data_IF_736818736790
#
_entry.id   IF_736818736790
#
_cell.length_a   1.000
_cell.length_b   1.000
_cell.length_c   1.000
_cell.angle_alpha   90.00
_cell.angle_beta   90.00
_cell.angle_gamma   90.00
#
_symmetry.space_group_name_H-M   'P 1'
#
loop_
_entity.id
_entity.type
_entity.pdbx_description
1 polymer ?
#
# COMPACT_ATOMS: atom_id res chain seq x y z
N UNK A 1 14.04 -1.44 10.00
CA UNK A 1 15.03 -1.13 9.67
C UNK A 1 15.75 0.57 9.45
N UNK A 2 16.92 1.03 9.74
CA UNK A 2 17.22 2.28 10.02
C UNK A 2 17.44 3.13 8.98
N UNK A 3 16.91 4.18 8.72
CA UNK A 3 16.80 5.05 7.70
C UNK A 3 17.91 5.75 7.69
N UNK A 4 18.91 5.84 6.76
CA UNK A 4 20.19 6.48 6.47
C UNK A 4 19.55 7.81 6.26
N UNK A 5 19.59 9.08 7.01
CA UNK A 5 19.92 10.46 6.85
C UNK A 5 21.45 10.89 5.69
N UNK A 6 21.60 11.23 4.86
CA UNK A 6 22.98 11.58 4.22
C UNK A 6 22.41 13.04 4.52
N UNK A 7 23.01 13.76 5.10
CA UNK A 7 22.89 15.42 4.89
C UNK A 7 24.31 15.59 4.54
N UNK A 8 24.12 16.46 3.24
CA UNK A 8 25.12 17.29 2.38
C UNK A 8 25.36 18.35 3.43
N UNK A 9 26.51 18.44 3.92
CA UNK A 9 27.16 19.73 4.37
C UNK A 9 27.91 20.41 3.17
N UNK A 10 27.25 21.27 2.44
CA UNK A 10 28.10 22.34 1.81
C UNK A 10 28.82 23.48 2.34
N UNK A 11 29.96 23.30 2.40
CA UNK A 11 31.34 24.03 2.66
C UNK A 11 31.06 25.41 1.94
N UNK A 12 30.70 26.10 1.91
CA UNK A 12 30.90 28.35 1.71
C UNK A 12 32.47 28.71 2.27
N UNK A 13 33.39 28.62 1.76
CA UNK A 13 34.47 29.32 1.46
C UNK A 13 34.05 30.79 1.16
N UNK A 14 34.38 31.42 2.31
CA UNK A 14 34.36 33.12 2.48
C UNK A 14 36.12 33.48 2.21
N UNK A 15 35.73 34.36 1.04
CA UNK A 15 37.19 35.25 1.07
C UNK A 15 37.38 36.67 1.09
N UNK A 16 37.93 36.54 2.04
CA UNK A 16 37.76 38.12 2.97
C UNK A 16 39.29 38.89 2.49
N UNK A 17 38.61 39.61 1.33
CA UNK A 17 39.93 40.72 0.89
C UNK A 17 39.86 42.03 2.08
N UNK A 18 40.64 42.00 2.41
CA UNK A 18 40.69 43.39 3.61
C UNK A 18 42.07 44.25 2.93
N UNK A 19 41.46 45.64 2.38
CA UNK A 19 42.03 47.07 1.66
C UNK A 19 42.01 47.59 2.82
N UNK A 20 43.44 48.46 3.68
CA UNK A 20 43.27 49.21 4.49
C UNK A 20 43.20 50.78 3.06
N UNK A 21 42.40 51.76 3.35
CA UNK A 21 43.82 53.12 3.04
C UNK A 21 42.61 54.07 4.40
N UNK A 22 43.75 54.87 4.94
CA UNK A 22 43.63 55.96 5.93
C UNK A 22 43.45 57.49 5.05
N UNK A 23 42.85 58.64 5.77
CA UNK A 23 42.56 59.98 5.92
C UNK A 23 41.62 60.76 5.40
N UNK A 24 40.84 61.63 5.87
CA UNK A 24 40.87 62.54 7.01
C UNK A 24 39.72 63.19 6.87
N UNK A 25 39.11 63.90 7.82
CA UNK A 25 38.69 65.13 8.33
C UNK A 25 37.18 65.91 7.50
N UNK A 26 36.67 65.77 8.52
CA UNK A 26 36.01 66.82 8.75
C UNK A 26 34.59 67.76 7.76
N UNK A 27 33.03 66.87 7.82
CA UNK A 27 32.46 67.98 8.51
C UNK A 27 30.88 67.45 9.07
N UNK A 28 30.60 68.43 10.27
CA UNK A 28 29.30 67.25 10.81
C UNK A 28 27.86 68.32 10.01
N UNK A 29 27.35 67.36 9.62
CA UNK A 29 25.74 67.46 9.04
C UNK A 29 24.83 66.33 9.68
N UNK A 30 24.00 66.71 10.15
CA UNK A 30 23.03 65.61 10.98
C UNK A 30 22.34 64.67 10.03
N UNK A 31 22.82 63.65 9.20
CA UNK A 31 22.44 62.84 8.43
C UNK A 31 21.05 61.82 9.06
N UNK A 32 20.38 62.50 8.37
CA UNK A 32 18.91 61.47 8.44
C UNK A 32 19.15 59.78 8.82
N UNK A 33 18.57 59.22 9.87
CA UNK A 33 19.28 57.35 9.80
C UNK A 33 18.39 57.23 8.45
N UNK A 34 19.55 56.34 8.00
CA UNK A 34 19.38 55.91 6.78
C UNK A 34 18.00 54.61 6.90
N UNK A 35 16.94 54.39 5.88
CA UNK A 35 15.33 54.19 6.23
C UNK A 35 16.00 52.74 5.60
N UNK A 36 16.11 51.78 7.13
CA UNK A 36 15.89 50.45 7.18
C UNK A 36 15.64 49.64 6.26
N UNK A 37 16.11 49.47 4.47
CA UNK A 37 15.62 48.62 3.86
C UNK A 37 15.89 47.72 3.75
N UNK A 38 14.87 46.88 4.24
CA UNK A 38 15.00 45.15 4.61
C UNK A 38 15.62 44.80 3.11
N UNK A 39 16.67 43.82 3.28
CA UNK A 39 18.04 43.67 2.31
C UNK A 39 17.29 41.98 2.37
N UNK A 40 16.84 41.79 1.62
CA UNK A 40 15.99 39.77 1.52
C UNK A 40 17.58 39.47 0.20
N UNK A 41 18.35 38.80 0.89
CA UNK A 41 19.06 38.35 -0.07
C UNK A 41 18.45 36.46 -0.61
N UNK A 42 17.86 35.90 0.19
CA UNK A 42 17.29 34.73 -0.40
C UNK A 42 15.95 34.23 0.93
N UNK A 43 15.00 33.46 0.03
CA UNK A 43 14.02 32.64 0.75
C UNK A 43 13.91 31.21 0.83
N UNK A 44 14.33 30.38 1.90
CA UNK A 44 13.72 29.36 1.91
C UNK A 44 12.54 28.65 2.38
N UNK A 45 12.16 27.61 1.96
CA UNK A 45 10.79 27.32 2.44
C UNK A 45 11.24 25.69 2.52
N UNK A 46 10.34 26.13 3.83
CA UNK A 46 10.23 24.14 4.03
C UNK A 46 8.97 23.93 5.14
N UNK A 47 8.97 22.57 4.49
CA UNK A 47 9.77 21.48 3.82
C UNK A 47 9.80 22.15 2.57
N UNK A 48 10.64 21.79 2.00
CA UNK A 48 10.81 22.25 0.32
C UNK A 48 10.39 20.86 -0.42
N UNK A 49 10.01 20.31 -0.11
CA UNK A 49 8.90 19.24 -0.57
C UNK A 49 7.79 18.82 0.53
N UNK A 50 6.28 18.53 0.28
CA UNK A 50 5.58 18.06 1.04
C UNK A 50 4.39 17.34 0.46
N UNK A 51 3.78 16.44 0.80
CA UNK A 51 3.26 14.97 0.21
C UNK A 51 1.89 14.98 1.28
N UNK A 52 0.71 15.71 0.21
CA UNK A 52 -0.92 15.84 0.93
C UNK A 52 -1.49 14.95 0.34
N UNK A 53 -2.81 14.15 1.02
CA UNK A 53 -3.79 13.82 0.65
C UNK A 53 -4.49 14.82 0.06
N UNK A 54 -5.87 14.70 -0.78
CA UNK A 54 -6.95 15.79 -1.44
C UNK A 54 -7.60 15.77 -0.18
N UNK A 55 -7.94 17.23 -0.10
CA UNK A 55 -8.51 17.35 1.35
C UNK A 55 -7.82 18.34 2.33
N UNK A 56 -6.30 17.56 2.74
CA UNK A 56 -5.77 18.03 3.65
C UNK A 56 -5.02 19.44 3.49
N UNK A 57 -4.33 20.04 4.79
CA UNK A 57 -3.82 21.28 5.03
C UNK A 57 -2.42 21.44 5.73
N UNK A 58 -1.50 21.80 5.44
CA UNK A 58 -0.25 21.57 5.87
C UNK A 58 0.30 23.74 5.76
N UNK A 59 0.86 23.74 7.08
CA UNK A 59 1.61 25.32 6.72
C UNK A 59 3.12 24.98 6.32
N UNK A 60 3.39 25.87 5.36
CA UNK A 60 4.86 26.16 4.90
C UNK A 60 5.43 27.31 6.21
N UNK A 61 6.88 26.84 6.38
CA UNK A 61 7.15 28.03 6.96
C UNK A 61 8.59 28.24 6.19
N UNK A 62 8.37 30.14 6.17
CA UNK A 62 9.70 30.67 5.11
C UNK A 62 11.14 30.89 6.83
N UNK A 63 11.74 31.15 5.43
CA UNK A 63 13.08 30.96 6.55
C UNK A 63 14.35 32.25 5.44
N UNK A 64 14.17 33.21 5.98
CA UNK A 64 14.53 34.83 5.52
C UNK A 64 15.83 34.87 5.98
N UNK A 65 16.38 35.14 4.25
CA UNK A 65 17.78 35.10 5.15
C UNK A 65 18.28 37.25 4.36
N UNK A 66 19.47 37.66 4.97
CA UNK A 66 19.54 37.29 6.24
C UNK A 66 18.44 37.69 7.54
N UNK A 67 18.38 37.11 8.80
CA UNK A 67 17.35 37.40 9.42
C UNK A 67 17.40 38.86 9.66
N UNK A 68 15.97 39.60 9.43
CA UNK A 68 14.89 40.53 9.72
C UNK A 68 14.84 40.73 10.90
N UNK A 69 15.38 42.73 11.31
CA UNK A 69 14.67 42.78 12.48
C UNK A 69 12.95 43.40 12.88
N UNK A 70 12.50 43.46 11.28
CA UNK A 70 11.05 43.62 11.14
C UNK A 70 10.46 42.58 10.78
N UNK A 71 8.75 42.68 10.05
CA UNK A 71 8.02 42.00 9.84
C UNK A 71 8.34 42.43 8.30
N UNK A 72 8.46 40.91 7.57
CA UNK A 72 8.87 40.36 6.12
C UNK A 72 7.14 40.31 5.76
N UNK A 73 6.52 41.14 4.75
CA UNK A 73 5.34 40.54 4.07
C UNK A 73 5.88 39.13 2.89
N UNK A 74 5.43 38.30 2.67
CA UNK A 74 5.53 37.75 1.66
C UNK A 74 4.30 37.15 0.75
N UNK A 75 4.34 37.45 -0.54
CA UNK A 75 3.32 37.22 -1.41
C UNK A 75 3.27 35.40 -1.56
N UNK A 76 1.95 34.75 -1.78
CA UNK A 76 2.31 33.42 -1.94
C UNK A 76 1.57 33.46 -3.04
N UNK A 77 1.87 32.52 -3.72
CA UNK A 77 1.24 31.56 -5.19
C UNK A 77 1.35 30.13 -4.92
N UNK A 78 0.54 29.78 -5.73
CA UNK A 78 0.31 28.23 -6.21
C UNK A 78 0.42 28.28 -8.08
N UNK A 79 1.48 27.03 -8.79
CA UNK A 79 1.68 27.03 -9.79
C UNK A 79 0.21 26.52 -10.29
N UNK A 80 -0.50 25.42 -9.69
CA UNK A 80 -1.88 25.47 -9.99
C UNK A 80 -3.05 25.21 -9.01
N UNK A 81 -4.20 26.09 -8.79
CA UNK A 81 -4.76 25.97 -7.80
C UNK A 81 -5.72 24.89 -8.36
N UNK A 82 -5.86 24.51 -8.83
CA UNK A 82 -7.05 22.72 -9.12
C UNK A 82 -5.81 21.66 -8.64
N UNK A 83 -4.59 21.92 -8.04
CA UNK A 83 -4.02 20.69 -7.29
C UNK A 83 -3.90 21.02 -5.71
N UNK A 84 -3.19 22.22 -5.75
CA UNK A 84 -3.07 22.78 -4.02
C UNK A 84 -3.11 24.93 -4.46
N UNK A 85 -4.24 24.91 -3.50
CA UNK A 85 -3.85 26.51 -2.86
C UNK A 85 -3.17 26.60 -1.78
N UNK A 86 -2.87 28.24 -1.71
CA UNK A 86 -1.78 28.39 -0.50
C UNK A 86 -2.94 29.99 -0.14
N UNK A 87 -2.79 30.16 1.41
CA UNK A 87 -2.77 31.11 1.65
C UNK A 87 -2.12 32.18 2.18
N UNK A 88 -2.22 33.63 2.51
CA UNK A 88 -1.06 34.37 2.67
C UNK A 88 -0.64 34.24 3.73
N UNK A 89 -0.99 33.18 4.94
CA UNK A 89 0.17 32.53 6.11
C UNK A 89 0.74 32.07 5.77
N UNK A 90 1.25 30.87 4.29
CA UNK A 90 1.36 29.94 3.98
C UNK A 90 0.86 28.46 4.26
N UNK A 91 -0.43 28.56 4.79
CA UNK A 91 -1.21 27.39 4.47
C UNK A 91 -1.67 26.87 3.58
N UNK A 92 -1.06 25.66 3.02
CA UNK A 92 -1.29 25.05 2.10
C UNK A 92 -2.57 23.96 1.75
N UNK A 93 -3.53 24.35 0.86
CA UNK A 93 -4.54 22.90 1.04
C UNK A 93 -4.52 22.27 -0.31
N UNK A 94 -4.80 20.88 0.23
CA UNK A 94 -4.40 19.95 -1.17
C UNK A 94 -6.00 20.04 -1.73
N UNK A 95 -6.21 20.13 -3.05
CA UNK A 95 -7.37 20.03 -3.94
C UNK A 95 -7.79 18.92 -4.52
N UNK A 96 -7.03 18.64 -5.03
CA UNK A 96 -7.19 17.83 -6.43
C UNK A 96 -5.69 16.94 -6.38
N UNK A 97 -5.56 15.18 -6.84
CA UNK A 97 -4.58 14.72 -7.60
C UNK A 97 -3.60 15.39 -8.53
N UNK A 98 -2.21 15.66 -8.32
CA UNK A 98 -1.33 16.11 -8.92
C UNK A 98 -0.38 16.52 -7.81
N UNK A 99 0.83 17.35 -9.21
CA UNK A 99 1.73 18.33 -8.50
C UNK A 99 1.62 19.79 -8.95
N UNK A 100 1.88 20.62 -7.77
CA UNK A 100 2.06 22.11 -7.90
C UNK A 100 2.98 22.19 -7.19
N UNK A 101 3.42 23.57 -7.43
CA UNK A 101 4.82 24.34 -6.78
C UNK A 101 4.61 25.60 -6.26
N UNK A 102 4.34 25.83 -5.04
CA UNK A 102 3.81 26.59 -4.06
C UNK A 102 5.11 27.85 -4.24
N UNK A 103 5.17 28.73 -4.30
CA UNK A 103 5.97 29.77 -4.18
C UNK A 103 5.60 31.30 -3.35
N UNK A 104 6.47 31.54 -2.36
CA UNK A 104 6.67 32.90 -1.67
C UNK A 104 7.81 33.53 -1.82
N UNK A 105 7.38 35.18 -2.20
CA UNK A 105 8.14 36.01 -3.20
C UNK A 105 7.94 37.24 -1.86
N UNK A 106 9.07 38.16 -1.93
CA UNK A 106 9.35 39.66 -1.78
C UNK A 106 10.06 40.17 -3.02
N UNK A 107 9.66 41.08 -3.71
CA UNK A 107 9.58 41.63 -4.71
C UNK A 107 10.64 40.08 -5.58
N UNK A 108 11.45 41.19 -5.91
CA UNK A 108 12.05 39.70 -6.89
C UNK A 108 13.39 38.58 -6.41
N UNK A 109 13.20 38.34 -4.91
CA UNK A 109 13.74 37.37 -4.36
C UNK A 109 12.65 36.43 -3.96
N UNK A 110 12.42 34.83 -4.05
CA UNK A 110 11.66 34.04 -3.69
C UNK A 110 12.50 32.80 -3.43
N UNK A 111 11.56 31.91 -3.09
CA UNK A 111 11.15 30.35 -2.59
C UNK A 111 10.03 29.80 -2.56
N UNK A 112 10.55 28.19 -2.44
CA UNK A 112 9.61 27.38 -3.42
C UNK A 112 9.76 26.18 -2.93
N UNK A 113 8.51 25.35 -2.54
CA UNK A 113 8.20 24.24 -2.02
C UNK A 113 7.43 23.27 -3.16
N UNK A 114 7.49 21.84 -3.10
CA UNK A 114 6.96 20.96 -4.44
C UNK A 114 5.83 20.50 -3.48
N UNK A 115 4.53 19.97 -3.91
CA UNK A 115 3.29 19.49 -3.07
C UNK A 115 3.22 18.88 -4.25
N UNK A 116 3.37 17.86 -3.79
CA UNK A 116 2.56 16.15 -4.59
C UNK A 116 0.93 15.99 -3.50
N UNK A 117 0.06 15.92 -4.47
CA UNK A 117 -1.13 15.93 -3.96
C UNK A 117 -1.67 14.21 -4.37
N UNK A 118 -1.66 13.40 -3.81
CA UNK A 118 -1.96 12.40 -3.52
C UNK A 118 -3.61 11.77 -3.70
N UNK A 119 -4.37 11.37 -4.00
CA UNK A 119 -6.03 10.76 -4.12
C UNK A 119 -5.77 10.84 -2.76
N UNK A 120 -7.27 11.54 -2.44
CA UNK A 120 -7.82 11.10 -1.05
C UNK A 120 -8.51 10.11 -0.48
N UNK A 121 -8.46 9.75 0.55
CA UNK A 121 -8.96 8.55 1.06
C UNK A 121 -10.76 8.79 0.43
N UNK A 122 -11.65 8.42 -0.42
CA UNK A 122 -12.90 8.27 -0.63
C UNK A 122 -13.25 7.54 0.81
N UNK A 123 -14.39 8.99 1.38
CA UNK A 123 -14.90 8.09 2.39
C UNK A 123 -15.63 6.89 1.67
N UNK A 124 -15.83 5.77 2.82
CA UNK A 124 -16.78 4.50 2.67
C UNK A 124 -17.91 4.50 2.07
N UNK A 125 -18.62 4.10 1.20
CA UNK A 125 -19.80 4.37 0.87
C UNK A 125 -20.61 4.46 2.27
N UNK A 126 -22.11 5.25 2.47
CA UNK A 126 -22.84 5.53 3.78
C UNK A 126 -23.15 4.17 3.88
N UNK A 127 -23.63 3.26 3.58
CA UNK A 127 -24.04 1.82 3.33
C UNK A 127 -22.86 0.45 3.96
N UNK A 128 -23.47 -0.39 5.25
CA UNK A 128 -22.44 -0.98 5.19
C UNK A 128 -22.28 -1.96 4.32
N UNK A 129 -20.86 -2.10 3.42
CA UNK A 129 -21.03 -3.50 2.85
C UNK A 129 -21.55 -5.06 3.19
N UNK A 130 -21.78 -5.67 1.81
CA UNK A 130 -23.01 -7.05 1.95
C UNK A 130 -21.70 -8.49 1.00
N UNK A 131 -21.69 -9.11 1.63
CA UNK A 131 -21.27 -10.28 0.26
C UNK A 131 -22.05 -9.93 -1.07
N UNK A 132 -21.36 -10.31 -2.02
CA UNK A 132 -21.91 -10.18 -3.30
C UNK A 132 -21.63 -8.18 -3.77
N UNK A 133 -21.18 -7.39 -2.83
CA UNK A 133 -21.11 -6.73 -3.30
C UNK A 133 -19.87 -6.03 -4.58
N UNK A 134 -20.37 -5.07 -5.69
CA UNK A 134 -19.18 -4.77 -6.23
C UNK A 134 -18.34 -4.01 -5.27
N UNK A 135 -17.24 -3.99 -5.98
CA UNK A 135 -15.94 -3.23 -5.16
C UNK A 135 -15.09 -2.81 -6.08
N UNK A 136 -14.79 -1.60 -6.00
CA UNK A 136 -14.31 -0.52 -7.55
C UNK A 136 -13.11 0.26 -6.82
N UNK A 137 -12.60 0.28 -7.73
CA UNK A 137 -10.53 1.07 -7.92
C UNK A 137 -10.26 2.75 -7.15
N UNK A 138 -11.75 2.81 -6.42
CA UNK A 138 -11.56 4.22 -6.29
C UNK A 138 -12.00 3.88 -4.54
N UNK A 139 -12.16 2.68 -3.77
CA UNK A 139 -12.21 2.08 -2.95
C UNK A 139 -13.70 2.31 -1.93
N UNK A 140 -14.87 2.14 -2.99
CA UNK A 140 -16.05 2.04 -2.91
C UNK A 140 -16.88 0.83 -3.42
N UNK A 141 -17.73 0.56 -2.49
CA UNK A 141 -18.37 -0.52 -3.31
C UNK A 141 -20.25 -0.48 -3.01
N UNK A 142 -20.41 -1.30 -4.00
CA UNK A 142 -22.30 -1.36 -4.03
C UNK A 142 -22.86 -2.59 -4.40
N UNK A 143 -24.46 -2.96 -4.31
CA UNK A 143 -24.51 -3.72 -4.76
C UNK A 143 -25.07 -3.94 -5.66
N UNK A 144 -25.36 -3.04 -6.75
CA UNK A 144 -26.20 -3.06 -8.14
C UNK A 144 -24.54 -2.07 -8.73
N UNK A 145 -24.55 -3.03 -10.03
CA UNK A 145 -23.26 -2.79 -10.78
C UNK A 145 -23.07 -0.97 -11.21
N UNK A 146 -22.36 -0.54 -10.51
CA UNK A 146 -22.32 0.90 -11.44
C UNK A 146 -21.18 1.00 -13.01
N UNK A 147 -21.50 1.20 -13.86
CA UNK A 147 -21.23 1.08 -14.86
C UNK A 147 -19.63 2.29 -15.51
N UNK A 148 -20.15 3.20 -14.48
CA UNK A 148 -19.09 4.64 -14.48
C UNK A 148 -18.04 4.32 -14.29
N UNK A 149 -17.95 3.32 -12.98
CA UNK A 149 -16.64 2.64 -12.25
C UNK A 149 -15.98 1.72 -12.56
N UNK A 150 -14.56 1.39 -12.08
CA UNK A 150 -14.03 0.31 -12.91
C UNK A 150 -14.07 -0.30 -11.40
N UNK A 151 -14.35 -1.55 -11.33
CA UNK A 151 -14.76 -2.92 -10.48
C UNK A 151 -13.24 -3.47 -10.59
N UNK A 152 -12.82 -3.53 -9.56
CA UNK A 152 -11.77 -4.55 -9.55
C UNK A 152 -11.63 -5.67 -8.42
N UNK A 153 -12.95 -6.05 -8.24
CA UNK A 153 -13.20 -7.21 -6.87
C UNK A 153 -14.76 -7.20 -6.60
N UNK A 154 -14.70 -8.05 -6.04
CA UNK A 154 -16.41 -8.77 -5.46
C UNK A 154 -16.13 -8.72 -4.15
N UNK A 155 -16.96 -8.55 -3.01
CA UNK A 155 -16.92 -8.42 -1.47
C UNK A 155 -17.35 -9.80 -1.27
N UNK A 156 -16.03 -10.95 -0.77
CA UNK A 156 -17.08 -12.34 -0.33
C UNK A 156 -16.81 -12.37 0.91
N UNK A 157 -16.55 -11.66 1.86
CA UNK A 157 -16.88 -11.68 3.21
C UNK A 157 -17.00 -10.64 3.99
N UNK A 158 -17.86 -10.06 5.27
CA UNK A 158 -17.57 -8.65 5.77
C UNK A 158 -17.68 -8.68 7.06
N UNK A 159 -16.80 -8.36 7.93
CA UNK A 159 -16.62 -8.15 9.16
C UNK A 159 -14.88 -7.79 9.39
N UNK A 160 -14.62 -8.08 10.19
CA UNK A 160 -13.31 -7.50 10.52
C UNK A 160 -11.97 -8.57 10.13
N UNK A 161 -10.91 -8.88 9.35
CA UNK A 161 -10.33 -10.07 8.89
C UNK A 161 -9.52 -9.91 9.88
N UNK A 162 -8.95 -8.70 9.86
CA UNK A 162 -7.62 -8.25 11.12
C UNK A 162 -7.41 -9.30 12.33
N UNK A 163 -8.92 -9.45 12.57
CA UNK A 163 -9.20 -10.03 13.84
C UNK A 163 -8.35 -11.51 14.41
N UNK A 164 -8.03 -11.88 13.57
CA UNK A 164 -6.92 -13.49 13.47
C UNK A 164 -5.70 -13.02 12.74
N UNK A 165 -5.02 -11.92 11.85
CA UNK A 165 -4.25 -11.60 11.72
C UNK A 165 -2.93 -10.18 12.51
N UNK A 166 -2.61 -10.58 12.95
CA UNK A 166 -1.65 -9.48 13.61
C UNK A 166 -0.92 -8.63 12.77
N UNK A 167 -0.34 -8.90 11.75
CA UNK A 167 0.46 -8.43 10.59
C UNK A 167 -0.52 -7.17 10.11
N UNK A 168 -1.84 -7.79 9.56
CA UNK A 168 -2.94 -7.01 9.02
C UNK A 168 -3.23 -5.65 10.10
N UNK A 169 -3.51 -6.40 11.08
CA UNK A 169 -3.93 -5.47 12.13
C UNK A 169 -2.77 -4.46 12.04
N UNK A 170 -1.71 -4.65 12.53
CA UNK A 170 -0.20 -3.76 12.27
C UNK A 170 -0.75 -2.80 11.51
N UNK A 171 -0.25 -2.87 10.09
CA UNK A 171 -0.09 -2.43 8.95
C UNK A 171 -1.18 -1.36 8.31
N UNK A 172 -2.37 -2.19 8.38
CA UNK A 172 -3.81 -1.72 8.20
C UNK A 172 -4.93 -1.59 9.01
N UNK A 173 -4.52 -1.17 10.33
CA UNK A 173 -5.82 -0.59 11.13
C UNK A 173 -7.41 -0.15 10.96
N UNK A 174 -6.88 -0.10 9.38
CA UNK A 174 -8.71 0.51 9.24
C UNK A 174 -9.55 -0.31 8.34
N UNK A 175 -8.74 -1.83 7.84
CA UNK A 175 -9.00 -2.75 7.12
C UNK A 175 -10.43 -3.52 8.24
N UNK A 176 -11.12 -3.13 8.72
CA UNK A 176 -11.91 -3.70 9.52
C UNK A 176 -13.59 -3.93 8.69
N UNK A 177 -13.67 -3.83 7.45
CA UNK A 177 -15.23 -4.21 6.84
C UNK A 177 -15.15 -5.40 6.23
N UNK A 178 -13.95 -5.82 5.48
CA UNK A 178 -14.35 -7.43 4.98
C UNK A 178 -13.07 -7.46 3.44
N UNK A 179 -13.60 -8.68 3.10
CA UNK A 179 -12.17 -9.33 2.10
C UNK A 179 -13.53 -8.73 0.54
N UNK A 180 -12.47 -8.70 -0.35
CA UNK A 180 -12.76 -8.54 -1.48
C UNK A 180 -11.60 -9.49 -2.83
N UNK A 181 -12.29 -9.79 -3.47
CA UNK A 181 -11.61 -11.27 -4.28
C UNK A 181 -11.83 -10.09 -5.74
N UNK A 182 -10.16 -10.70 -6.36
CA UNK A 182 -9.94 -9.99 -7.31
C UNK A 182 -10.83 -10.31 -9.19
N UNK A 183 -11.36 -9.82 -9.44
CA UNK A 183 -11.99 -10.17 -11.18
C UNK A 183 -11.21 -11.02 -11.68
N UNK A 184 -9.79 -11.51 -11.76
CA UNK A 184 -8.97 -12.09 -12.17
C UNK A 184 -7.63 -12.55 -11.86
N UNK A 185 -7.24 -13.74 -11.50
CA UNK A 185 -5.48 -13.78 -10.99
C UNK A 185 -5.06 -15.02 -11.95
N UNK A 186 -3.97 -15.50 -11.78
CA UNK A 186 -3.27 -16.60 -13.00
C UNK A 186 -3.45 -17.90 -12.81
N UNK A 187 -2.71 -18.48 -14.03
CA UNK A 187 -2.95 -19.68 -13.87
C UNK A 187 -1.76 -20.46 -14.25
N UNK A 188 -1.67 -21.74 -13.47
CA UNK A 188 -0.28 -22.64 -14.06
C UNK A 188 0.77 -22.12 -12.99
N UNK A 189 0.58 -21.57 -11.89
CA UNK A 189 1.56 -21.05 -11.21
C UNK A 189 2.17 -21.97 -10.47
N UNK A 190 3.09 -22.31 -9.92
CA UNK A 190 3.44 -23.83 -8.66
C UNK A 190 3.39 -22.97 -7.44
N UNK A 191 3.48 -23.73 -6.38
CA UNK A 191 3.61 -23.02 -4.99
C UNK A 191 4.96 -22.43 -4.91
N UNK A 192 6.16 -23.51 -5.01
CA UNK A 192 7.36 -23.55 -4.97
C UNK A 192 8.23 -24.72 -5.98
N UNK A 193 8.60 -24.03 -7.24
CA UNK A 193 9.12 -25.41 -7.81
C UNK A 193 10.43 -26.05 -7.25
N UNK A 194 11.27 -25.44 -6.75
CA UNK A 194 12.33 -25.49 -6.28
C UNK A 194 12.59 -25.87 -4.51
N UNK A 195 11.32 -26.22 -4.19
CA UNK A 195 10.86 -26.85 -3.02
C UNK A 195 12.22 -28.77 -2.46
N UNK A 196 12.61 -28.89 -3.23
CA UNK A 196 13.04 -30.09 -2.71
C UNK A 196 14.85 -29.82 -2.84
N UNK A 197 15.22 -28.79 -3.82
CA UNK A 197 16.38 -28.59 -3.67
C UNK A 197 16.56 -27.51 -2.64
N UNK A 198 15.90 -26.71 -1.97
CA UNK A 198 15.60 -26.13 -1.09
C UNK A 198 15.91 -26.94 0.76
N UNK A 199 14.80 -28.17 0.20
CA UNK A 199 14.88 -29.03 1.52
C UNK A 199 14.46 -29.00 2.99
N UNK A 200 13.28 -27.85 2.99
CA UNK A 200 13.01 -27.77 4.31
C UNK A 200 11.66 -27.03 3.97
N UNK A 201 10.57 -26.41 4.53
CA UNK A 201 9.80 -25.22 4.92
C UNK A 201 10.24 -24.39 4.64
N UNK A 202 9.02 -23.13 4.00
CA UNK A 202 9.15 -22.09 3.81
C UNK A 202 8.88 -21.40 5.59
N UNK A 203 8.17 -22.15 6.07
CA UNK A 203 7.83 -21.90 7.51
C UNK A 203 8.84 -22.24 8.45
N UNK A 204 9.81 -23.04 8.49
CA UNK A 204 11.06 -23.13 9.56
C UNK A 204 11.48 -21.68 9.04
N UNK A 205 12.03 -21.45 7.90
CA UNK A 205 12.36 -20.12 7.73
C UNK A 205 11.98 -18.98 8.26
N UNK A 206 10.92 -18.92 8.06
CA UNK A 206 9.96 -17.70 8.89
C UNK A 206 10.00 -17.40 10.09
N UNK A 207 9.48 -18.59 11.16
CA UNK A 207 9.86 -19.21 12.41
C UNK A 207 11.43 -18.60 12.96
N UNK A 208 12.17 -18.82 12.22
CA UNK A 208 13.88 -18.65 12.47
C UNK A 208 14.01 -17.26 12.38
N UNK A 209 13.55 -16.84 11.55
CA UNK A 209 14.16 -15.28 10.68
C UNK A 209 13.28 -14.25 11.34
N UNK A 210 11.98 -14.22 11.47
CA UNK A 210 11.37 -13.48 11.63
C UNK A 210 10.25 -13.36 12.87
N UNK A 211 9.25 -12.27 12.91
CA UNK A 211 8.29 -12.20 13.96
C UNK A 211 6.81 -12.55 13.79
N UNK A 212 7.10 -12.82 12.21
CA UNK A 212 5.41 -12.80 11.40
C UNK A 212 5.54 -14.32 12.25
N UNK A 213 3.32 -14.44 12.10
CA UNK A 213 2.79 -15.79 12.68
C UNK A 213 3.47 -16.98 12.19
N UNK A 214 3.45 -18.38 12.25
CA UNK A 214 3.53 -19.27 11.50
C UNK A 214 2.57 -19.63 10.50
N UNK A 215 2.76 -19.90 9.02
CA UNK A 215 2.21 -20.23 7.74
C UNK A 215 1.70 -21.27 7.50
N UNK A 216 2.38 -22.74 8.50
CA UNK A 216 2.29 -23.71 8.36
C UNK A 216 1.09 -24.14 9.36
N UNK A 217 0.25 -25.07 9.02
CA UNK A 217 -0.60 -25.77 9.81
C UNK A 217 -0.88 -27.34 9.50
N UNK A 218 -1.97 -27.74 10.40
CA UNK A 218 -2.48 -28.87 10.03
C UNK A 218 -3.76 -29.21 10.00
N UNK A 219 -4.24 -30.04 9.62
CA UNK A 219 -6.00 -30.88 9.67
C UNK A 219 -6.26 -31.11 10.37
N UNK A 220 -5.20 -31.44 12.18
CA UNK A 220 -5.79 -32.29 12.69
C UNK A 220 -6.35 -31.95 13.77
N UNK A 221 -5.73 -30.57 14.20
CA UNK A 221 -6.15 -30.06 15.49
C UNK A 221 -5.57 -28.26 15.29
N UNK A 222 -4.69 -27.67 14.70
CA UNK A 222 -4.29 -26.71 14.28
C UNK A 222 -4.80 -25.67 14.62
N UNK A 223 -5.30 -24.42 15.33
CA UNK A 223 -5.85 -23.30 15.22
C UNK A 223 -5.93 -22.48 14.15
N UNK A 224 -4.93 -22.66 13.53
CA UNK A 224 -4.60 -21.42 12.62
C UNK A 224 -5.29 -22.08 10.86
N UNK A 225 -5.06 -23.26 10.97
CA UNK A 225 -6.28 -23.11 9.85
C UNK A 225 -7.49 -22.82 9.37
N UNK A 226 -8.21 -22.62 10.95
CA UNK A 226 -9.25 -21.46 10.90
C UNK A 226 -9.41 -20.28 11.26
N UNK A 227 -7.70 -19.28 10.98
CA UNK A 227 -7.41 -18.11 11.05
C UNK A 227 -7.23 -17.74 9.62
N UNK A 228 -7.81 -16.54 9.44
CA UNK A 228 -7.64 -15.39 8.11
C UNK A 228 -6.06 -14.88 8.25
N UNK A 229 -4.94 -15.98 7.81
CA UNK A 229 -4.07 -15.28 8.09
C UNK A 229 -2.96 -15.02 6.69
N UNK A 230 -4.25 -14.90 5.20
CA UNK A 230 -3.80 -14.51 4.31
C UNK A 230 -2.60 -13.64 4.03
N UNK A 231 -2.74 -12.28 4.63
CA UNK A 231 -1.63 -11.30 4.18
C UNK A 231 -0.67 -11.48 5.30
N UNK A 232 -0.73 -12.15 6.74
CA UNK A 232 0.44 -12.55 7.51
C UNK A 232 1.12 -13.40 6.65
N UNK A 233 1.04 -14.37 6.37
CA UNK A 233 1.64 -15.32 5.08
C UNK A 233 2.08 -14.88 4.14
N UNK A 234 1.49 -14.09 2.96
CA UNK A 234 2.31 -13.53 2.05
C UNK A 234 3.34 -12.35 2.50
N UNK A 235 3.45 -11.64 3.56
CA UNK A 235 4.40 -10.60 4.15
C UNK A 235 5.03 -11.41 4.22
N UNK A 236 5.33 -12.63 5.21
CA UNK A 236 6.27 -13.31 5.75
C UNK A 236 7.06 -14.74 4.44
N UNK A 237 5.77 -14.47 3.29
CA UNK A 237 6.54 -15.21 2.39
C UNK A 237 7.77 -14.31 1.32
N UNK A 238 7.28 -13.14 1.05
CA UNK A 238 7.89 -12.25 0.61
C UNK A 238 9.06 -11.59 1.22
N UNK A 239 9.13 -11.65 2.48
CA UNK A 239 10.34 -11.88 3.62
C UNK A 239 11.32 -13.01 3.09
N UNK A 240 10.90 -14.14 2.68
CA UNK A 240 11.52 -15.14 2.56
C UNK A 240 12.46 -15.26 1.29
N UNK A 241 11.49 -14.75 0.00
CA UNK A 241 11.36 -14.41 -1.01
C UNK A 241 12.89 -13.01 -1.29
N UNK A 242 12.69 -12.53 -0.49
CA UNK A 242 13.22 -10.84 -0.78
C UNK A 242 15.00 -11.41 0.37
N UNK A 243 15.43 -12.74 0.83
CA UNK A 243 16.36 -13.00 1.34
C UNK A 243 17.26 -13.51 0.22
N UNK A 244 18.46 -12.83 0.12
CA UNK A 244 19.58 -13.15 -0.97
C UNK A 244 19.76 -14.89 -0.65
N UNK A 245 19.52 -15.62 0.55
CA UNK A 245 20.24 -16.81 0.43
C UNK A 245 18.86 -17.84 -0.01
N UNK A 246 17.74 -17.15 -0.13
CA UNK A 246 16.66 -17.97 -0.54
C UNK A 246 16.30 -17.60 -2.22
N UNK A 247 16.97 -16.74 -2.37
CA UNK A 247 16.86 -16.30 -4.06
C UNK A 247 16.72 -17.41 -5.47
N UNK A 248 17.30 -18.27 -4.54
CA UNK A 248 17.21 -19.59 -5.80
C UNK A 248 15.97 -20.15 -5.95
N UNK A 249 15.31 -20.09 -4.21
CA UNK A 249 14.13 -21.04 -4.04
C UNK A 249 12.65 -20.17 -3.82
N UNK A 250 12.58 -19.44 -4.67
CA UNK A 250 11.45 -18.30 -4.70
C UNK A 250 10.05 -19.65 -4.64
N UNK A 251 9.06 -19.11 -3.74
CA UNK A 251 7.82 -18.91 -3.62
C UNK A 251 6.89 -18.26 -4.66
N UNK A 252 7.03 -19.08 -6.15
CA UNK A 252 6.60 -18.21 -7.09
C UNK A 252 4.55 -18.12 -6.86
N UNK A 253 4.28 -18.44 -6.03
CA UNK A 253 2.61 -18.19 -5.84
C UNK A 253 2.32 -16.66 -5.70
N UNK A 254 3.32 -16.54 -4.36
CA UNK A 254 3.76 -15.05 -3.94
C UNK A 254 3.86 -14.34 -4.87
N UNK A 255 5.03 -14.47 -5.48
CA UNK A 255 5.73 -13.58 -6.93
C UNK A 255 4.53 -13.07 -7.72
N UNK A 256 3.41 -14.21 -8.64
CA UNK A 256 2.50 -13.80 -8.84
C UNK A 256 2.15 -12.49 -8.36
N UNK A 257 1.50 -12.56 -6.68
CA UNK A 257 1.16 -11.54 -6.22
C UNK A 257 1.71 -10.02 -6.77
N UNK A 258 2.99 -10.17 -6.29
CA UNK A 258 3.93 -9.18 -6.26
C UNK A 258 3.47 -8.44 -8.20
N UNK A 259 3.40 -9.11 -9.08
CA UNK A 259 3.05 -8.80 -10.07
C UNK A 259 1.44 -8.13 -10.76
N UNK A 260 0.78 -9.35 -9.93
CA UNK A 260 -0.80 -8.54 -10.23
C UNK A 260 -0.41 -7.03 -9.49
N UNK A 261 0.14 -6.81 -8.63
CA UNK A 261 -0.02 -5.11 -7.92
C UNK A 261 0.43 -4.45 -8.54
N UNK A 262 1.75 -4.65 -9.32
CA UNK A 262 2.10 -4.12 -10.02
C UNK A 262 1.41 -2.85 -11.67
N UNK A 263 0.28 -4.45 -11.68
CA UNK A 263 -0.63 -3.63 -12.69
C UNK A 263 -2.46 -3.17 -12.51
N UNK A 264 -2.47 -4.00 -11.18
CA UNK A 264 -3.60 -3.50 -10.21
C UNK A 264 -3.55 -3.05 -8.75
N UNK A 265 -3.26 -1.83 -8.87
CA UNK A 265 -2.71 -1.11 -7.36
C UNK A 265 -4.25 -1.31 -7.02
N UNK A 266 -4.32 -1.32 -5.10
CA UNK A 266 -4.92 -1.55 -4.61
C UNK A 266 -5.15 0.16 -4.02
N UNK A 267 -6.67 0.05 -3.67
CA UNK A 267 -7.01 1.68 -3.15
C UNK A 267 -6.75 2.30 -1.64
N UNK A 268 -6.92 3.50 -1.88
CA UNK A 268 -5.97 4.12 -0.49
C UNK A 268 -7.31 3.06 0.57
N UNK A 269 -6.86 2.86 2.09
CA UNK A 269 -7.79 2.41 2.98
C UNK A 269 -7.80 1.03 3.15
N UNK A 270 -6.71 0.02 2.09
CA UNK A 270 -7.33 -1.32 1.83
C UNK A 270 -5.89 -1.69 1.56
N UNK A 271 -5.95 -3.27 2.53
CA UNK A 271 -4.15 -3.47 2.20
C UNK A 271 -3.95 -3.65 0.63
N UNK A 272 -2.67 -3.93 0.52
CA UNK A 272 -2.43 -4.57 -0.77
C UNK A 272 -3.04 -5.69 -1.22
N UNK A 273 -3.08 -6.00 -2.41
CA UNK A 273 -3.25 -7.73 -2.50
C UNK A 273 -2.41 -8.59 -2.32
N UNK A 274 -3.18 -9.84 -2.10
CA UNK A 274 -2.52 -10.76 -1.42
C UNK A 274 -3.22 -12.28 -1.36
N UNK A 275 -2.21 -13.35 -1.27
CA UNK A 275 -2.25 -14.52 -2.04
C UNK A 275 -3.19 -15.22 -0.42
N UNK A 276 -4.37 -15.39 -0.42
CA UNK A 276 -5.51 -16.10 0.53
C UNK A 276 -4.79 -17.29 1.16
N UNK A 277 -4.86 -17.48 2.76
CA UNK A 277 -4.79 -18.27 3.53
C UNK A 277 -5.94 -19.37 3.16
N UNK A 278 -5.53 -20.66 3.15
CA UNK A 278 -6.81 -21.48 3.22
C UNK A 278 -8.08 -21.57 3.81
N UNK A 279 -8.27 -20.65 5.01
CA UNK A 279 -9.41 -20.37 5.35
C UNK A 279 -10.33 -18.95 4.94
N UNK A 280 -9.21 -17.85 4.66
CA UNK A 280 -10.58 -16.89 3.54
C UNK A 280 -11.09 -18.07 1.95
N UNK A 281 -9.88 -18.81 1.94
CA UNK A 281 -10.62 -19.50 0.58
C UNK A 281 -11.74 -20.79 0.39
N UNK A 282 -11.67 -21.15 1.98
CA UNK A 282 -12.72 -21.55 2.59
C UNK A 282 -14.35 -20.97 2.63
N UNK A 283 -13.91 -19.63 3.33
CA UNK A 283 -15.04 -18.47 3.33
C UNK A 283 -15.74 -18.25 1.63
N UNK A 284 -14.68 -18.03 1.19
CA UNK A 284 -14.81 -17.87 -0.54
C UNK A 284 -15.76 -18.26 -1.05
N UNK A 285 -15.41 -19.59 -0.95
CA UNK A 285 -16.36 -20.89 -0.92
C UNK A 285 -17.74 -21.20 -0.44
N UNK A 286 -17.88 -21.24 1.03
CA UNK A 286 -18.59 -21.76 1.60
C UNK A 286 -19.33 -20.72 2.97
N UNK A 287 -19.33 -19.54 2.86
CA UNK A 287 -19.45 -18.57 4.07
C UNK A 287 -18.02 -19.06 4.96
N UNK A 288 -18.69 -18.26 6.32
CA UNK A 288 -17.75 -18.68 7.39
C UNK A 288 -18.11 -19.61 8.13
N UNK A 289 -17.37 -20.62 8.21
CA UNK A 289 -17.44 -21.97 8.98
C UNK A 289 -16.11 -22.34 9.77
N UNK A 290 -16.15 -23.21 10.65
CA UNK A 290 -15.06 -23.12 11.68
C UNK A 290 -14.23 -24.22 11.54
N UNK A 291 -14.66 -25.38 10.37
CA UNK A 291 -14.35 -26.30 10.49
C UNK A 291 -13.60 -26.69 8.82
N UNK A 292 -12.52 -26.93 8.68
CA UNK A 292 -11.91 -27.97 7.97
C UNK A 292 -12.75 -29.32 7.96
N UNK A 293 -13.49 -30.03 7.11
CA UNK A 293 -13.63 -31.27 7.25
C UNK A 293 -13.96 -31.95 5.93
N UNK A 294 -13.21 -32.20 5.03
CA UNK A 294 -13.16 -32.59 3.89
C UNK A 294 -14.11 -32.67 2.78
N UNK A 295 -15.28 -32.92 2.44
CA UNK A 295 -16.18 -32.44 1.54
C UNK A 295 -16.87 -31.53 2.23
N UNK A 296 -16.84 -30.30 1.89
CA UNK A 296 -17.77 -28.96 2.44
C UNK A 296 -19.19 -29.34 2.06
N UNK A 297 -20.05 -28.74 2.72
CA UNK A 297 -21.36 -28.62 2.61
C UNK A 297 -21.99 -27.41 1.42
N UNK A 298 -22.73 -27.02 0.46
CA UNK A 298 -22.77 -25.96 0.22
C UNK A 298 -21.71 -25.40 -0.64
N UNK A 299 -22.33 -24.45 -1.15
CA UNK A 299 -21.28 -23.45 -2.23
C UNK A 299 -21.78 -21.78 -2.64
N UNK A 300 -22.64 -21.82 -1.81
CA UNK A 300 -23.83 -20.45 -2.17
C UNK A 300 -22.78 -19.16 -2.66
N UNK A 301 -21.70 -18.79 -1.61
CA UNK A 301 -20.74 -18.02 -2.10
C UNK A 301 -19.75 -18.39 -3.56
N UNK A 302 -19.23 -19.06 -3.77
CA UNK A 302 -19.03 -19.62 -4.96
C UNK A 302 -20.09 -18.87 -6.00
N UNK A 303 -21.05 -19.81 -5.88
CA UNK A 303 -22.07 -19.68 -7.07
C UNK A 303 -22.70 -18.28 -7.29
N UNK A 304 -22.34 -17.19 -6.20
CA UNK A 304 -22.88 -16.25 -6.25
C UNK A 304 -21.46 -14.85 -6.90
N UNK A 305 -20.76 -15.53 -6.47
CA UNK A 305 -19.38 -14.90 -6.84
C UNK A 305 -18.99 -15.07 -8.54
N UNK A 306 -19.27 -16.03 -8.73
CA UNK A 306 -19.38 -16.98 -10.12
C UNK A 306 -20.32 -15.62 -11.20
N UNK A 307 -21.67 -16.05 -10.36
CA UNK A 307 -22.88 -15.00 -11.16
C UNK A 307 -22.40 -13.49 -11.22
N UNK A 308 -21.43 -13.06 -10.48
CA UNK A 308 -20.55 -11.61 -10.33
C UNK A 308 -20.17 -11.50 -11.45
N UNK A 309 -18.94 -12.31 -11.33
CA UNK A 309 -18.23 -12.10 -12.13
C UNK A 309 -18.62 -12.38 -14.11
N UNK A 310 -19.54 -13.09 -14.17
CA UNK A 310 -19.61 -13.54 -15.52
C UNK A 310 -20.93 -11.89 -15.97
N UNK A 311 -20.85 -11.15 -14.93
CA UNK A 311 -21.58 -9.98 -15.38
C UNK A 311 -20.59 -8.83 -15.77
N UNK A 312 -19.32 -9.10 -15.87
CA UNK A 312 -18.24 -8.22 -15.94
C UNK A 312 -17.55 -8.96 -17.32
N UNK A 313 -17.32 -7.83 -18.21
CA UNK A 313 -16.37 -8.25 -19.42
C UNK A 313 -14.59 -8.76 -19.48
N UNK A 314 -14.38 -7.99 -18.65
CA UNK A 314 -12.60 -8.95 -18.29
C UNK A 314 -12.60 -9.34 -16.95
N UNK A 315 -13.69 -10.10 -16.24
CA UNK A 315 -13.23 -11.08 -15.00
C UNK A 315 -13.35 -12.41 -15.67
N UNK A 316 -12.68 -13.20 -14.86
CA UNK A 316 -12.50 -14.72 -14.87
C UNK A 316 -13.32 -15.25 -14.05
N UNK A 317 -14.20 -16.42 -14.18
CA UNK A 317 -15.16 -16.98 -13.41
C UNK A 317 -13.83 -17.86 -12.30
N UNK A 318 -14.42 -18.10 -11.16
CA UNK A 318 -13.54 -18.36 -10.20
C UNK A 318 -13.50 -20.47 -10.62
N UNK A 319 -12.88 -21.12 -10.96
CA UNK A 319 -13.15 -22.71 -10.79
C UNK A 319 -13.24 -23.46 -11.66
N UNK A 320 -13.41 -22.77 -13.33
CA UNK A 320 -14.12 -23.24 -14.47
C UNK A 320 -12.74 -23.65 -15.42
N UNK A 321 -11.53 -23.39 -14.99
CA UNK A 321 -10.15 -24.25 -15.26
C UNK A 321 -9.82 -25.55 -15.27
N UNK A 322 -10.69 -26.47 -15.39
CA UNK A 322 -10.72 -28.18 -15.57
C UNK A 322 -10.52 -28.49 -13.99
N UNK A 323 -9.43 -28.90 -13.40
CA UNK A 323 -9.17 -29.63 -12.01
C UNK A 323 -9.51 -27.99 -11.43
N UNK A 324 -9.37 -27.08 -11.54
CA UNK A 324 -9.62 -25.55 -10.66
C UNK A 324 -9.14 -25.75 -9.07
N UNK A 325 -7.85 -26.02 -8.69
CA UNK A 325 -7.00 -26.30 -7.78
C UNK A 325 -6.36 -24.73 -7.82
N UNK A 326 -6.29 -23.71 -6.39
CA UNK A 326 -6.22 -22.58 -6.07
C UNK A 326 -4.94 -22.59 -5.07
N UNK A 327 -4.15 -22.34 -5.29
CA UNK A 327 -2.99 -21.87 -4.41
C UNK A 327 -3.47 -21.33 -3.10
N UNK A 328 -3.01 -21.38 -1.81
CA UNK A 328 -3.41 -21.17 -0.86
C UNK A 328 -2.07 -20.59 -0.33
N UNK A 329 -2.02 -19.81 0.74
CA UNK A 329 -0.40 -18.53 1.43
C UNK A 329 -0.12 -20.03 2.29
N UNK A 330 -1.05 -21.13 2.39
CA UNK A 330 -0.67 -22.07 3.89
C UNK A 330 0.12 -23.42 3.51
N UNK A 331 0.92 -23.38 4.35
CA UNK A 331 1.98 -24.65 3.75
C UNK A 331 1.32 -25.98 4.88
N UNK A 332 1.74 -27.03 4.64
CA UNK A 332 1.65 -27.97 5.37
C UNK A 332 2.40 -28.18 6.64
N UNK A 333 2.28 -28.02 7.92
CA UNK A 333 2.85 -28.74 8.85
C UNK A 333 4.19 -29.75 8.75
N UNK A 334 5.55 -29.82 8.76
CA UNK A 334 6.63 -30.70 8.46
C UNK A 334 6.40 -31.40 7.05
N UNK A 335 5.90 -31.07 6.30
CA UNK A 335 5.66 -31.70 4.89
C UNK A 335 6.26 -30.40 4.38
N UNK A 336 7.66 -31.08 3.52
CA UNK A 336 8.65 -30.21 2.49
C UNK A 336 7.51 -29.91 1.41
N UNK A 337 7.28 -30.87 0.67
CA UNK A 337 6.83 -31.18 -0.75
C UNK A 337 5.36 -30.41 -0.86
N UNK A 338 4.34 -30.01 -0.04
CA UNK A 338 3.12 -29.68 0.51
C UNK A 338 2.65 -28.61 0.49
N UNK A 339 1.68 -27.51 0.05
CA UNK A 339 0.96 -26.77 0.38
C UNK A 339 -0.89 -27.13 0.57
N UNK A 340 -1.15 -26.25 0.80
CA UNK A 340 -2.89 -26.40 1.27
C UNK A 340 -3.30 -25.65 -0.40
N UNK A 341 -4.34 -26.26 -1.20
CA UNK A 341 -4.95 -25.39 -2.01
C UNK A 341 -6.80 -25.91 -1.70
N UNK A 342 -7.30 -25.18 -2.44
CA UNK A 342 -8.77 -25.70 -2.28
C UNK A 342 -9.23 -25.59 -3.65
N UNK A 343 -10.05 -26.99 -4.33
CA UNK A 343 -10.85 -27.09 -5.66
C UNK A 343 -12.30 -26.36 -5.26
N UNK A 344 -12.76 -25.45 -6.23
CA UNK A 344 -13.92 -25.25 -6.05
C UNK A 344 -14.91 -25.68 -7.05
N UNK A 345 -14.24 -26.94 -7.82
CA UNK A 345 -14.98 -27.42 -8.77
C UNK A 345 -15.30 -28.73 -7.77
N UNK A 346 -14.52 -29.52 -7.26
CA UNK A 346 -14.68 -30.67 -6.65
C UNK A 346 -15.08 -30.17 -4.76
N UNK A 347 -15.76 -28.90 -4.43
CA UNK A 347 -15.91 -28.34 -3.47
C UNK A 347 -14.95 -29.58 -2.54
N UNK A 348 -13.46 -29.07 -2.17
CA UNK A 348 -12.62 -30.07 -1.23
C UNK A 348 -11.46 -28.95 -1.01
N UNK A 349 -10.92 -29.44 0.03
CA UNK A 349 -9.24 -28.25 0.10
C UNK A 349 -8.42 -29.93 0.11
N UNK A 350 -7.72 -29.37 0.05
CA UNK A 350 -6.51 -30.62 -0.30
C UNK A 350 -5.00 -29.96 0.12
N UNK A 351 -3.99 -30.85 0.35
CA UNK A 351 -2.88 -30.34 0.28
C UNK A 351 -2.23 -31.19 -1.01
N UNK A 352 -1.04 -30.57 -1.32
CA UNK A 352 -0.75 -30.79 -2.87
C UNK A 352 0.93 -30.54 -3.33
N UNK A 353 1.35 -31.03 -3.86
CA UNK A 353 2.91 -31.24 -4.46
C UNK A 353 2.65 -29.76 -4.63
N UNK A 354 4.18 -29.01 -4.22
CA UNK A 354 4.73 -27.82 -4.40
C UNK A 354 4.55 -27.37 -5.53
N UNK A 355 5.47 -28.65 -6.71
CA UNK A 355 6.10 -28.12 -7.88
C UNK A 355 5.24 -28.55 -8.88
N UNK A 356 3.96 -28.80 -8.63
CA UNK A 356 2.57 -28.93 -9.30
C UNK A 356 2.32 -27.28 -10.62
N UNK A 357 2.92 -27.49 -11.51
CA UNK A 357 2.10 -25.78 -11.99
C UNK A 357 1.07 -26.37 -13.09
N UNK A 358 0.81 -27.27 -13.45
CA UNK A 358 -0.32 -27.72 -14.38
C UNK A 358 -1.74 -27.68 -13.80
N UNK A 359 -1.85 -27.64 -12.57
CA UNK A 359 -3.11 -27.95 -11.99
C UNK A 359 -3.10 -26.87 -11.07
N UNK A 360 -2.33 -25.85 -10.52
CA UNK A 360 -2.81 -24.58 -9.73
C UNK A 360 -3.27 -23.53 -10.58
N UNK A 361 -4.14 -22.85 -10.31
CA UNK A 361 -4.15 -21.21 -10.06
C UNK A 361 -3.72 -20.41 -8.71
N UNK A 362 -3.85 -19.04 -8.97
CA UNK A 362 -4.13 -18.20 -7.98
C UNK A 362 -4.55 -17.38 -8.02
N UNK A 363 -5.61 -16.86 -6.76
CA UNK A 363 -6.74 -15.86 -7.31
C UNK A 363 -6.07 -14.62 -5.36
N UNK A 364 -6.45 -13.54 -6.16
CA UNK A 364 -5.70 -12.25 -4.93
C UNK A 364 -7.17 -11.84 -4.59
N UNK A 365 -6.58 -11.61 -3.18
CA UNK A 365 -7.81 -10.95 -2.37
C UNK A 365 -7.04 -9.63 -1.67
N UNK A 366 -8.35 -8.69 -1.33
CA UNK A 366 -7.48 -8.05 -0.28
C UNK A 366 -8.05 -7.29 0.83
N UNK A 367 -7.66 -6.50 1.85
CA UNK A 367 -8.83 -6.21 2.70
C UNK A 367 -9.04 -4.69 2.63
N UNK A 368 -10.65 -4.24 3.98
CA UNK A 368 -10.56 -3.03 3.37
C UNK A 368 -11.47 -2.99 4.59
#
# INVERSE_FOLDING_TARGET
>A
MKKLIISCIVTATVFVLASCDKDSTGTNTPENPPSDTLLIESIIINPSSLELEAGDSATLTPIILPKQSGTVVLEWTSSDNTVATVSASGTVTAVSEGTATVTASSGEVHGSSTITVTAGKTEPPADEPKVGDYFYSDGTWSSDLDVDKEVIGIVFYTGNPAKDDPTLQADHPECTHGLVVAISGDEYVPWQSAYFQYGRTVDEWVRANTEFTSIATSSNSDDNINKMLGYNNTCAIEAFNADPANIQWPVEAVQAVLQYRETNPAPAGTSDWYLPSIKEYIIMCYKETDAYAGTLPGSDNYDMLNAKLETLPDAQPIGTDGYGFYSSSTEEVNAIDRAYAISFCYKMVATNLKDNSSLYSTRFILAF
#
